data_IF_761932972097
#
_entry.id   IF_761932972097
#
_cell.length_a   1.000
_cell.length_b   1.000
_cell.length_c   1.000
_cell.angle_alpha   90.00
_cell.angle_beta   90.00
_cell.angle_gamma   90.00
#
_symmetry.space_group_name_H-M   'P 1'
#
loop_
_entity.id
_entity.type
_entity.pdbx_description
1 polymer ?
#
# COMPACT_ATOMS: atom_id res chain seq x y z
N UNK A 1 8.89 -4.06 -15.73
CA UNK A 1 9.44 -4.43 -14.43
C UNK A 1 9.30 -5.52 -13.73
N UNK A 2 10.31 -6.79 -13.50
CA UNK A 2 10.34 -7.93 -13.64
C UNK A 2 9.56 -8.09 -12.15
N UNK A 3 9.58 -7.87 -11.29
CA UNK A 3 9.14 -8.08 -9.80
C UNK A 3 7.56 -7.77 -10.02
N UNK A 4 6.81 -6.93 -10.76
CA UNK A 4 5.68 -7.03 -11.36
C UNK A 4 5.33 -6.36 -12.57
N UNK A 5 5.60 -7.51 -13.72
CA UNK A 5 5.22 -6.97 -14.92
C UNK A 5 3.75 -6.94 -14.83
N UNK A 6 2.74 -6.03 -15.42
CA UNK A 6 1.41 -5.31 -15.51
C UNK A 6 0.70 -5.88 -16.65
N UNK A 7 1.76 -6.47 -17.83
CA UNK A 7 1.21 -7.43 -19.20
C UNK A 7 2.49 -8.24 -19.47
N UNK A 8 1.90 -9.45 -19.57
CA UNK A 8 2.84 -10.44 -20.82
C UNK A 8 2.60 -10.45 -22.47
N UNK A 9 4.09 -10.34 -22.84
CA UNK A 9 3.46 -10.69 -24.41
C UNK A 9 3.90 -11.68 -25.21
N UNK A 10 3.89 -12.88 -24.43
CA UNK A 10 4.31 -13.90 -24.68
C UNK A 10 3.09 -15.00 -23.86
N UNK A 11 2.39 -15.96 -24.62
CA UNK A 11 2.04 -17.33 -24.05
C UNK A 11 2.83 -17.58 -22.80
N UNK A 12 2.63 -18.39 -21.44
CA UNK A 12 3.63 -19.33 -20.84
C UNK A 12 3.81 -20.29 -21.58
N UNK A 13 5.00 -20.51 -21.26
CA UNK A 13 5.88 -22.00 -21.60
C UNK A 13 5.43 -23.38 -21.56
N UNK A 14 5.24 -24.27 -22.50
CA UNK A 14 4.66 -25.19 -22.21
C UNK A 14 5.51 -26.60 -21.97
N UNK A 15 6.99 -26.42 -22.41
CA UNK A 15 7.54 -27.32 -21.84
C UNK A 15 8.97 -26.78 -20.88
N UNK A 16 9.45 -27.41 -20.09
CA UNK A 16 10.59 -27.36 -19.29
C UNK A 16 12.14 -27.22 -19.80
N UNK A 17 12.66 -25.93 -19.53
CA UNK A 17 14.29 -26.17 -20.21
C UNK A 17 14.15 -25.63 -21.34
N UNK A 18 13.13 -24.31 -22.18
CA UNK A 18 13.14 -23.61 -23.16
C UNK A 18 13.39 -22.78 -23.15
N UNK A 19 12.86 -21.96 -21.66
CA UNK A 19 13.38 -20.28 -21.00
C UNK A 19 14.65 -19.99 -21.11
N UNK A 20 15.01 -18.87 -22.02
CA UNK A 20 16.28 -18.28 -21.77
C UNK A 20 15.92 -16.88 -21.73
N UNK A 21 16.88 -15.89 -20.94
CA UNK A 21 16.48 -14.50 -20.86
C UNK A 21 16.40 -13.97 -21.92
N UNK A 22 16.58 -13.94 -23.16
CA UNK A 22 16.13 -13.60 -24.19
C UNK A 22 14.43 -13.31 -24.47
N UNK A 23 13.93 -14.98 -24.25
CA UNK A 23 12.49 -14.88 -24.18
C UNK A 23 11.76 -14.47 -23.04
N UNK A 24 12.62 -14.42 -21.86
CA UNK A 24 11.73 -13.44 -20.77
C UNK A 24 11.99 -12.01 -20.86
N UNK A 25 12.94 -11.60 -21.39
CA UNK A 25 13.07 -10.31 -21.78
C UNK A 25 12.09 -9.99 -22.97
N UNK A 26 11.42 -11.13 -23.94
CA UNK A 26 10.23 -10.84 -25.00
C UNK A 26 9.17 -10.75 -24.23
N UNK A 27 8.89 -11.51 -23.25
CA UNK A 27 7.70 -12.12 -22.63
C UNK A 27 7.42 -10.51 -21.68
N UNK A 28 8.32 -9.84 -21.04
CA UNK A 28 7.86 -8.67 -20.31
C UNK A 28 7.51 -7.47 -21.48
N UNK A 29 6.72 -6.52 -20.31
CA UNK A 29 5.90 -5.48 -21.16
C UNK A 29 7.05 -4.26 -21.92
N UNK A 30 6.51 -4.06 -23.20
CA UNK A 30 7.27 -2.87 -23.59
C UNK A 30 7.54 -2.14 -22.94
N UNK A 31 8.18 -1.12 -23.10
CA UNK A 31 9.10 0.53 -22.85
C UNK A 31 7.36 1.61 -22.36
N UNK A 32 6.42 1.13 -23.06
CA UNK A 32 5.14 1.89 -23.04
C UNK A 32 4.45 1.60 -22.00
N UNK A 33 4.04 0.54 -22.59
CA UNK A 33 3.37 -0.12 -21.40
C UNK A 33 3.73 -0.79 -19.45
N UNK A 34 4.93 -0.58 -19.44
CA UNK A 34 6.42 -0.64 -18.27
C UNK A 34 5.68 1.22 -17.43
N UNK A 35 6.10 2.28 -18.54
CA UNK A 35 6.17 3.58 -17.88
C UNK A 35 4.91 4.05 -17.57
N UNK A 36 3.67 3.22 -18.16
CA UNK A 36 2.20 3.78 -17.88
C UNK A 36 2.00 3.06 -16.50
N UNK A 37 2.28 1.84 -16.53
CA UNK A 37 1.92 1.41 -15.82
C UNK A 37 2.71 1.61 -14.13
N UNK A 38 4.09 2.00 -14.09
CA UNK A 38 4.54 2.88 -13.35
C UNK A 38 4.08 4.22 -12.85
N UNK A 39 3.78 5.28 -14.11
CA UNK A 39 3.18 6.11 -13.61
C UNK A 39 2.01 5.86 -13.26
N UNK A 40 1.12 4.96 -13.49
CA UNK A 40 -0.26 4.81 -12.54
C UNK A 40 0.16 4.14 -10.92
N UNK A 41 1.03 3.27 -11.05
CA UNK A 41 1.32 3.21 -9.34
C UNK A 41 2.07 4.05 -8.96
N UNK A 42 2.73 4.73 -9.02
CA UNK A 42 3.11 5.90 -8.40
C UNK A 42 2.31 7.51 -8.21
N UNK A 43 1.24 7.21 -9.04
CA UNK A 43 0.32 8.35 -8.79
C UNK A 43 -0.51 7.60 -7.69
N UNK A 44 -1.18 6.49 -7.65
CA UNK A 44 -2.18 5.79 -6.96
C UNK A 44 -1.61 5.41 -5.22
N UNK A 45 0.08 5.17 -4.98
CA UNK A 45 0.44 4.86 -3.65
C UNK A 45 0.90 6.51 -3.63
N UNK A 46 0.54 7.48 -3.61
CA UNK A 46 0.84 8.83 -2.97
C UNK A 46 0.22 9.43 -2.21
N UNK A 47 -0.26 9.36 -0.89
CA UNK A 47 -1.23 10.31 -0.03
C UNK A 47 -1.41 11.57 -0.51
N UNK A 48 -2.55 11.68 -0.08
CA UNK A 48 -3.54 12.78 -0.32
C UNK A 48 -2.85 14.03 0.20
N UNK A 49 -2.91 15.25 0.10
CA UNK A 49 -2.61 16.65 0.81
C UNK A 49 -3.11 16.62 1.69
N UNK A 50 -4.58 16.49 1.81
CA UNK A 50 -5.91 16.54 2.75
C UNK A 50 -6.03 15.03 3.57
N UNK A 51 -5.03 14.36 3.50
CA UNK A 51 -4.89 13.33 4.26
C UNK A 51 -5.40 12.90 5.75
N UNK A 52 -6.63 12.15 6.05
CA UNK A 52 -6.84 12.02 7.40
C UNK A 52 -6.71 10.61 7.62
N UNK A 53 -5.67 10.23 8.93
CA UNK A 53 -5.38 9.37 9.18
C UNK A 53 -6.72 8.26 10.35
N UNK A 54 -6.83 7.24 10.46
CA UNK A 54 -7.54 6.22 10.82
C UNK A 54 -8.04 6.63 12.06
N UNK A 55 -9.12 6.65 12.40
CA UNK A 55 -9.59 7.21 13.62
C UNK A 55 -9.54 8.84 14.24
N UNK A 56 -9.12 9.83 12.88
CA UNK A 56 -9.76 11.37 13.42
C UNK A 56 -10.51 11.50 12.17
N UNK A 57 -11.39 13.08 12.21
CA UNK A 57 -11.83 13.47 11.56
C UNK A 57 -13.40 13.75 12.07
N UNK A 58 -13.69 12.99 13.07
CA UNK A 58 -14.83 12.47 13.69
C UNK A 58 -15.67 13.66 14.52
N UNK A 59 -14.40 14.13 15.21
CA UNK A 59 -14.56 15.05 16.81
C UNK A 59 -15.89 16.34 16.11
N UNK A 60 -16.41 16.82 14.95
CA UNK A 60 -16.90 17.61 14.69
C UNK A 60 -18.37 17.34 14.18
N UNK A 61 -18.60 15.92 14.21
CA UNK A 61 -20.29 14.98 13.90
C UNK A 61 -20.90 14.59 15.24
N UNK A 62 -19.76 14.33 16.74
CA UNK A 62 -20.38 13.85 17.88
C UNK A 62 -20.18 15.04 18.55
N UNK A 63 -21.09 15.42 19.55
CA UNK A 63 -21.11 15.90 20.84
C UNK A 63 -21.41 15.22 21.49
N UNK A 64 -22.23 14.52 22.18
CA UNK A 64 -22.36 12.98 22.83
C UNK A 64 -21.39 12.49 23.68
N UNK A 65 -21.27 12.77 25.03
CA UNK A 65 -19.82 12.00 25.74
C UNK A 65 -19.32 10.80 25.77
N UNK A 66 -20.46 9.81 25.23
CA UNK A 66 -20.24 8.44 25.47
C UNK A 66 -19.72 7.95 23.84
N UNK A 67 -20.12 8.57 22.47
CA UNK A 67 -18.96 8.62 21.22
C UNK A 67 -17.85 9.10 21.60
N UNK A 68 -17.95 10.15 22.14
CA UNK A 68 -16.45 10.97 21.95
C UNK A 68 -15.33 9.93 23.05
N UNK A 69 -15.51 9.16 24.33
CA UNK A 69 -15.06 8.80 25.10
C UNK A 69 -14.49 7.42 24.28
N UNK A 70 -15.28 6.71 23.38
CA UNK A 70 -15.33 5.24 22.61
C UNK A 70 -14.63 6.12 21.72
N UNK A 71 -13.81 7.24 21.09
CA UNK A 71 -13.66 7.70 20.05
C UNK A 71 -12.31 7.62 20.55
N UNK A 72 -12.01 8.38 21.47
CA UNK A 72 -10.44 8.27 22.28
C UNK A 72 -10.18 7.11 22.77
N UNK A 73 -10.33 6.54 23.38
CA UNK A 73 -10.16 5.37 23.27
C UNK A 73 -9.82 4.35 21.85
N UNK A 74 -10.71 4.13 21.33
CA UNK A 74 -10.24 3.71 20.25
C UNK A 74 -8.56 4.28 19.37
N UNK A 75 -8.75 5.85 19.30
CA UNK A 75 -7.43 6.54 19.46
C UNK A 75 -6.44 5.95 19.89
N UNK A 76 -6.53 6.02 21.19
CA UNK A 76 -5.25 5.34 21.85
C UNK A 76 -4.83 3.92 21.87
N UNK A 77 -6.09 3.48 21.74
CA UNK A 77 -5.40 1.61 21.06
C UNK A 77 -4.90 1.95 19.44
N UNK A 78 -5.08 2.87 18.70
CA UNK A 78 -4.07 3.07 17.59
C UNK A 78 -2.93 3.58 17.66
N UNK A 79 -2.86 4.43 18.68
CA UNK A 79 -1.13 4.81 18.92
C UNK A 79 -0.59 3.71 19.51
N UNK A 80 -0.87 2.70 20.37
CA UNK A 80 0.08 1.85 21.11
C UNK A 80 0.19 0.92 19.39
N UNK A 81 -1.03 0.39 18.96
CA UNK A 81 -0.04 -0.32 17.69
C UNK A 81 0.38 0.46 16.64
N UNK A 82 0.78 1.65 16.37
CA UNK A 82 1.92 2.17 15.80
C UNK A 82 3.26 2.56 16.34
N UNK A 83 3.37 2.38 17.56
CA UNK A 83 4.09 2.33 18.22
C UNK A 83 4.70 0.60 18.54
N UNK A 84 4.10 -0.16 18.49
CA UNK A 84 4.24 -1.66 18.48
C UNK A 84 5.02 -2.41 16.72
N UNK A 85 4.35 -2.06 15.86
CA UNK A 85 4.15 -2.20 15.15
C UNK A 85 5.81 -1.19 14.31
N UNK A 86 5.95 -0.56 14.90
CA UNK A 86 7.30 0.70 14.35
C UNK A 86 8.49 -0.23 15.11
N UNK A 87 8.39 -0.54 16.67
CA UNK A 87 9.14 -1.31 17.16
C UNK A 87 9.90 -2.49 16.54
N UNK A 88 8.55 -3.42 16.34
CA UNK A 88 8.74 -4.55 15.36
C UNK A 88 9.67 -4.53 13.70
N UNK A 89 9.37 -3.28 13.36
CA UNK A 89 9.90 -3.19 12.17
C UNK A 89 11.69 -2.52 12.37
N UNK A 90 11.58 -2.34 13.52
CA UNK A 90 13.03 -1.78 13.42
C UNK A 90 14.38 -2.97 13.73
N UNK A 91 14.11 -4.27 13.52
CA UNK A 91 14.40 -5.08 13.25
C UNK A 91 14.13 -6.06 12.20
N UNK A 92 13.54 -5.51 11.29
CA UNK A 92 13.08 -6.27 10.00
C UNK A 92 14.26 -5.48 9.06
N UNK A 93 14.79 -6.23 7.93
CA UNK A 93 15.37 -5.79 6.57
C UNK A 93 14.54 -5.36 5.67
N UNK A 94 13.54 -6.21 5.51
CA UNK A 94 11.94 -4.78 4.95
C UNK A 94 11.16 -4.60 5.73
N UNK A 95 10.93 -3.54 6.49
CA UNK A 95 9.82 -3.22 7.26
C UNK A 95 8.46 -3.48 6.59
N UNK A 96 7.23 -3.78 7.21
CA UNK A 96 5.86 -3.43 6.83
C UNK A 96 5.44 -2.66 7.61
N UNK A 97 4.67 -1.37 6.87
CA UNK A 97 4.41 -0.16 7.04
C UNK A 97 3.21 0.08 6.57
N UNK A 98 2.79 -0.46 5.72
CA UNK A 98 1.22 -0.19 5.06
C UNK A 98 0.34 -0.48 6.10
N UNK A 99 -0.21 -1.30 6.80
CA UNK A 99 -1.40 -1.24 8.05
C UNK A 99 -0.95 -0.55 9.31
N UNK A 100 0.45 0.18 9.22
CA UNK A 100 0.52 1.38 10.32
C UNK A 100 -0.43 2.54 10.39
N UNK A 101 -1.15 2.39 11.81
CA UNK A 101 -2.57 2.68 11.84
C UNK A 101 -2.28 4.50 11.59
N UNK A 102 -1.20 5.19 11.28
CA UNK A 102 -0.64 6.37 10.73
C UNK A 102 0.01 6.40 9.09
N UNK A 103 -0.79 5.53 8.57
CA UNK A 103 -0.16 5.22 7.01
C UNK A 103 -1.66 4.83 6.29
N UNK A 104 -2.82 4.37 7.41
CA UNK A 104 -3.99 4.33 6.78
C UNK A 104 -4.99 4.96 7.08
N UNK A 105 -5.59 5.73 5.67
CA UNK A 105 -6.24 6.56 5.42
C UNK A 105 -7.72 5.98 6.24
N UNK A 106 -8.86 7.35 6.39
CA UNK A 106 -9.78 6.52 6.68
C UNK A 106 -10.75 6.32 6.24
N UNK A 107 -11.20 6.67 4.58
CA UNK A 107 -11.41 6.13 3.52
C UNK A 107 -10.60 6.04 2.54
N UNK A 108 -11.59 5.62 1.47
CA UNK A 108 -10.58 5.61 -0.24
C UNK A 108 -11.16 6.73 -0.86
N UNK A 109 -9.75 7.76 -0.68
CA UNK A 109 -10.01 8.96 -1.52
C UNK A 109 -9.01 8.72 -2.67
N UNK A 110 -8.35 8.36 -2.85
CA UNK A 110 -7.32 7.42 -4.08
C UNK A 110 -7.66 6.49 -4.91
#
# INVERSE_FOLDING_TARGET
>A
MPNFPNALQQPPPTTKGQCTESTMLKTFPDINTTVNGMAAVYLLSRQSTDYVALGNGYQDHFSEKTPLELIHETQNVLKKYNFEIQGRNVSLPLPYTYLNPNNVENSVAL
#
